data_IF_974161807578
#
_entry.id   IF_974161807578
#
_cell.length_a   1.000
_cell.length_b   1.000
_cell.length_c   1.000
_cell.angle_alpha   90.00
_cell.angle_beta   90.00
_cell.angle_gamma   90.00
#
_symmetry.space_group_name_H-M   'P 1'
#
loop_
_entity.id
_entity.type
_entity.pdbx_description
1 polymer ?
#
# COMPACT_ATOMS: atom_id res chain seq x y z
N UNK A 1 13.26 11.42 -4.12
CA UNK A 1 13.69 10.17 -3.74
C UNK A 1 14.33 9.96 -2.63
N UNK A 2 14.40 9.16 -1.93
CA UNK A 2 15.01 9.05 -0.01
C UNK A 2 15.14 7.51 -0.21
N UNK A 3 15.99 7.53 0.55
CA UNK A 3 16.34 6.06 1.31
C UNK A 3 16.01 5.73 2.52
N UNK A 4 15.93 4.77 2.92
CA UNK A 4 15.05 4.77 4.50
C UNK A 4 14.91 3.14 4.63
N UNK A 5 15.51 2.99 5.92
CA UNK A 5 15.91 1.61 6.52
C UNK A 5 14.16 0.63 6.53
N UNK A 6 14.49 -0.66 6.96
CA UNK A 6 13.10 -1.28 7.15
C UNK A 6 12.25 -0.97 8.61
N UNK A 7 10.97 -0.80 8.29
CA UNK A 7 10.22 -0.94 9.55
C UNK A 7 9.54 -1.83 10.02
N UNK A 8 9.41 -2.14 11.29
CA UNK A 8 8.81 -3.04 11.82
C UNK A 8 7.44 -2.94 11.69
N UNK A 9 6.85 -1.44 12.18
CA UNK A 9 5.15 -1.23 11.48
C UNK A 9 4.62 -1.75 10.53
N UNK A 10 3.18 -2.40 11.18
CA UNK A 10 2.30 -3.13 10.25
C UNK A 10 2.00 -2.21 9.32
N UNK A 11 1.57 -2.99 8.11
CA UNK A 11 1.14 -2.17 6.80
C UNK A 11 2.00 -1.11 6.16
N UNK A 12 3.60 -0.93 6.93
CA UNK A 12 4.54 0.24 6.54
C UNK A 12 4.91 -0.53 5.52
N UNK A 13 4.57 0.87 4.18
CA UNK A 13 5.35 0.11 2.81
C UNK A 13 7.08 -0.28 2.68
N UNK A 14 7.58 -0.21 4.38
CA UNK A 14 8.52 -0.26 4.27
C UNK A 14 9.30 -1.80 4.79
N UNK A 15 8.31 -2.23 5.50
CA UNK A 15 8.42 -3.55 6.20
C UNK A 15 9.11 -4.64 5.55
N UNK A 16 9.67 -5.64 5.56
CA UNK A 16 10.19 -6.61 5.29
C UNK A 16 10.95 -6.33 3.75
N UNK A 17 11.25 -5.20 3.82
CA UNK A 17 12.31 -4.53 2.82
C UNK A 17 13.46 -4.71 2.67
N UNK A 18 14.88 -6.09 2.91
CA UNK A 18 15.85 -5.98 3.93
C UNK A 18 16.85 -5.55 3.59
N UNK A 19 17.20 -4.95 2.28
CA UNK A 19 17.94 -4.04 2.26
C UNK A 19 17.49 -2.48 1.85
N UNK A 20 16.63 -2.06 3.10
CA UNK A 20 16.02 -0.69 2.80
C UNK A 20 15.10 -1.02 1.81
N UNK A 21 14.14 0.43 1.11
CA UNK A 21 13.41 0.80 0.76
C UNK A 21 14.04 2.39 0.27
N UNK A 22 13.63 2.39 -1.23
CA UNK A 22 13.85 3.66 -2.17
C UNK A 22 12.95 4.38 -2.32
N UNK A 23 12.38 5.19 -1.81
CA UNK A 23 11.01 6.00 -1.88
C UNK A 23 11.14 7.10 -3.21
N UNK A 24 10.81 6.97 -4.31
CA UNK A 24 10.79 7.77 -5.18
C UNK A 24 9.16 8.47 -5.32
N UNK A 25 9.03 9.45 -5.56
CA UNK A 25 7.99 10.54 -5.80
C UNK A 25 7.93 11.41 -6.74
N UNK A 26 7.04 11.47 -8.07
CA UNK A 26 7.08 12.71 -8.83
C UNK A 26 5.75 13.60 -8.17
N UNK A 27 5.96 14.83 -8.41
CA UNK A 27 4.97 15.54 -8.60
C UNK A 27 4.79 16.40 -9.92
N UNK A 28 3.67 16.80 -9.82
CA UNK A 28 2.89 17.66 -11.16
C UNK A 28 2.20 19.35 -10.36
N UNK A 29 1.82 19.90 -11.34
CA UNK A 29 0.90 21.24 -10.83
C UNK A 29 -0.38 20.73 -10.88
N UNK A 30 -1.31 21.96 -10.33
CA UNK A 30 -2.82 21.42 -10.16
C UNK A 30 -3.44 21.74 -11.62
N UNK A 31 -2.71 22.37 -12.47
CA UNK A 31 -3.09 22.57 -14.18
C UNK A 31 -2.63 21.45 -14.99
N UNK A 32 -2.35 20.92 -14.39
CA UNK A 32 -1.95 19.29 -15.19
C UNK A 32 -3.16 18.65 -15.68
N UNK A 33 -3.65 18.73 -17.00
CA UNK A 33 -4.68 17.34 -17.05
C UNK A 33 -4.58 16.35 -16.87
N UNK A 34 -5.56 16.19 -16.31
CA UNK A 34 -5.88 14.75 -15.45
C UNK A 34 -6.01 13.55 -15.70
N UNK A 35 -6.00 13.45 -17.56
CA UNK A 35 -5.75 12.22 -18.03
C UNK A 35 -4.23 12.34 -18.39
N UNK A 36 -3.72 13.23 -19.02
CA UNK A 36 -2.34 13.27 -19.34
C UNK A 36 -1.58 12.56 -17.83
N UNK A 37 -2.03 13.22 -16.65
CA UNK A 37 -1.27 12.64 -15.51
C UNK A 37 -1.91 11.64 -15.36
N UNK A 38 -2.62 11.01 -15.18
CA UNK A 38 -3.12 9.66 -14.93
C UNK A 38 -2.37 8.71 -16.04
N UNK A 39 -2.60 9.13 -17.43
CA UNK A 39 -1.39 8.29 -18.13
C UNK A 39 0.37 7.79 -18.04
N UNK A 40 0.41 9.04 -17.40
CA UNK A 40 2.11 9.25 -16.83
C UNK A 40 2.30 8.45 -15.60
N UNK A 41 1.36 8.78 -14.80
CA UNK A 41 1.27 7.90 -13.50
C UNK A 41 1.33 6.21 -14.00
N UNK A 42 0.44 5.64 -14.33
CA UNK A 42 1.18 4.28 -15.26
C UNK A 42 1.76 4.18 -15.43
N UNK A 43 2.52 4.49 -16.47
CA UNK A 43 3.85 3.88 -17.29
C UNK A 43 4.84 4.44 -16.17
N UNK A 44 4.92 5.07 -15.54
CA UNK A 44 5.67 4.96 -14.11
C UNK A 44 5.49 3.76 -13.27
N UNK A 45 4.42 3.47 -12.88
CA UNK A 45 3.73 2.25 -12.31
C UNK A 45 4.02 0.80 -12.75
N UNK A 46 4.24 0.86 -14.11
CA UNK A 46 4.38 0.04 -15.00
C UNK A 46 5.82 -0.50 -14.71
N UNK A 47 6.95 0.50 -15.29
CA UNK A 47 8.18 0.77 -15.02
C UNK A 47 8.72 0.18 -13.29
N UNK A 48 8.22 0.60 -12.25
CA UNK A 48 8.80 0.83 -11.06
C UNK A 48 8.40 -0.19 -10.56
N UNK A 49 6.92 -1.07 -10.85
CA UNK A 49 6.66 -2.36 -10.05
C UNK A 49 7.20 -3.74 -11.06
N UNK A 50 8.00 -3.28 -12.05
CA UNK A 50 8.72 -4.00 -13.36
C UNK A 50 10.00 -4.59 -12.57
N UNK A 51 10.97 -3.85 -11.73
CA UNK A 51 12.15 -4.28 -11.09
C UNK A 51 12.25 -5.36 -10.17
N UNK A 52 13.64 -6.00 -10.73
CA UNK A 52 13.49 -7.42 -10.12
C UNK A 52 15.38 -7.19 -9.20
N UNK A 53 15.01 -8.18 -8.17
CA UNK A 53 16.32 -8.29 -7.28
C UNK A 53 17.54 -8.73 -8.37
N UNK A 54 18.66 -8.88 -7.59
CA UNK A 54 19.91 -9.56 -8.59
C UNK A 54 19.30 -10.79 -9.03
N UNK A 55 18.37 -11.62 -8.09
CA UNK A 55 18.07 -13.33 -8.62
C UNK A 55 16.96 -13.05 -9.47
N UNK A 56 16.79 -12.23 -10.02
CA UNK A 56 15.32 -12.60 -10.75
C UNK A 56 13.79 -12.17 -10.72
N UNK A 57 14.06 -11.79 -8.92
CA UNK A 57 12.98 -11.94 -8.01
C UNK A 57 12.05 -10.27 -7.91
N UNK A 58 10.79 -10.37 -8.49
CA UNK A 58 10.29 -9.27 -8.48
C UNK A 58 10.44 -8.68 -6.73
N UNK A 59 10.92 -6.99 -7.08
CA UNK A 59 10.40 -6.18 -5.92
C UNK A 59 9.27 -6.32 -5.07
N UNK A 60 9.18 -6.07 -4.05
CA UNK A 60 7.86 -5.88 -3.48
C UNK A 60 7.33 -4.46 -3.50
N UNK A 61 7.33 -3.90 -4.50
CA UNK A 61 7.10 -2.11 -4.64
C UNK A 61 5.34 -2.25 -3.93
N UNK A 62 5.49 -1.17 -2.94
CA UNK A 62 4.07 -0.52 -2.37
C UNK A 62 4.07 0.93 -2.66
N UNK A 63 3.10 1.29 -2.77
CA UNK A 63 2.90 2.83 -2.61
C UNK A 63 3.15 3.55 -1.47
N UNK A 64 3.29 5.28 -1.63
CA UNK A 64 3.19 5.73 -0.81
C UNK A 64 1.81 6.46 0.01
N UNK A 65 1.24 5.66 1.31
CA UNK A 65 0.35 5.61 1.58
C UNK A 65 -0.58 7.29 1.18
N UNK A 66 0.31 7.91 1.76
CA UNK A 66 -0.02 9.43 1.61
C UNK A 66 -0.08 9.86 -0.03
N UNK A 67 0.65 9.59 -1.13
CA UNK A 67 0.19 9.55 -2.59
C UNK A 67 -0.70 9.06 -3.13
N UNK A 68 -0.93 9.74 -4.17
CA UNK A 68 -2.22 9.45 -5.44
C UNK A 68 -1.95 8.33 -6.17
N UNK A 69 -2.51 6.64 -5.61
CA UNK A 69 -2.13 5.70 -6.33
C UNK A 69 -3.47 5.10 -6.66
N UNK A 70 -4.73 5.38 -6.34
CA UNK A 70 -5.85 4.89 -6.92
C UNK A 70 -6.22 5.02 -8.17
N UNK A 71 -7.03 3.57 -8.60
CA UNK A 71 -7.39 3.68 -10.36
C UNK A 71 -6.36 3.13 -11.06
N UNK A 72 -4.97 3.06 -10.55
CA UNK A 72 -3.86 2.43 -11.39
C UNK A 72 -4.20 0.97 -11.26
N UNK A 73 -2.89 0.46 -12.03
CA UNK A 73 -2.66 -0.96 -12.31
C UNK A 73 -1.81 -1.46 -11.73
N UNK A 74 -1.30 -2.46 -11.35
CA UNK A 74 -0.14 -3.57 -11.29
C UNK A 74 -0.09 -4.49 -11.60
N UNK A 75 0.78 -5.09 -12.83
CA UNK A 75 1.00 -6.25 -13.63
C UNK A 75 0.03 -6.50 -14.26
N UNK A 76 -1.11 -5.63 -14.72
CA UNK A 76 -2.84 -6.27 -15.15
C UNK A 76 -3.56 -5.98 -14.34
N UNK A 77 -3.36 -6.13 -13.03
CA UNK A 77 -4.29 -6.09 -11.78
C UNK A 77 -4.62 -5.41 -11.32
N UNK A 78 -6.06 -4.45 -10.61
CA UNK A 78 -6.43 -3.35 -10.05
C UNK A 78 -5.71 -3.14 -8.63
N UNK A 79 -4.77 -2.19 -9.09
CA UNK A 79 -4.31 -1.63 -7.61
C UNK A 79 -4.61 -2.58 -6.30
N UNK A 80 -5.96 -1.87 -5.84
CA UNK A 80 -6.49 -2.59 -4.62
C UNK A 80 -6.08 -4.31 -4.24
N UNK A 81 -6.10 -4.57 -5.73
CA UNK A 81 -6.27 -6.60 -5.64
C UNK A 81 -4.90 -6.79 -5.83
N UNK A 82 -3.72 -6.27 -5.80
CA UNK A 82 -2.32 -6.28 -5.99
C UNK A 82 -2.37 -5.88 -4.50
N UNK A 83 -2.72 -4.84 -3.98
CA UNK A 83 -2.03 -4.78 -2.46
C UNK A 83 -2.51 -5.95 -1.64
N UNK A 84 -3.95 -6.11 -2.03
CA UNK A 84 -4.48 -7.30 -0.86
C UNK A 84 -3.94 -8.46 -1.15
N UNK A 85 -3.69 -9.41 -2.32
CA UNK A 85 -3.23 -10.52 -2.81
C UNK A 85 -2.12 -10.86 -3.14
N UNK A 86 -0.98 -9.35 -3.16
CA UNK A 86 0.31 -9.52 -3.58
C UNK A 86 1.04 -9.01 -2.41
N UNK A 87 1.28 -7.56 -2.09
CA UNK A 87 1.90 -6.85 -1.95
C UNK A 87 1.67 -6.80 -0.25
N UNK A 88 0.57 -6.66 0.45
CA UNK A 88 -0.02 -7.04 1.64
C UNK A 88 -0.47 -8.56 2.39
N UNK A 89 0.04 -9.47 1.29
CA UNK A 89 -0.88 -10.38 1.68
C UNK A 89 -0.37 -10.72 2.70
N UNK A 90 -0.98 -11.92 3.84
CA UNK A 90 -1.03 -12.29 5.26
C UNK A 90 -0.86 -10.83 6.41
N UNK A 91 -0.49 -9.79 5.95
CA UNK A 91 0.16 -8.26 6.77
C UNK A 91 -0.82 -7.93 6.77
N UNK A 92 -1.88 -7.83 5.83
CA UNK A 92 -3.59 -7.53 6.29
C UNK A 92 -4.14 -8.21 7.28
N UNK A 93 -4.15 -9.53 7.30
CA UNK A 93 -4.75 -10.70 8.25
C UNK A 93 -3.89 -10.37 9.76
N UNK A 94 -2.49 -9.80 9.87
CA UNK A 94 -2.03 -9.84 11.10
C UNK A 94 -2.17 -8.13 11.54
N UNK A 95 -2.41 -7.27 10.77
CA UNK A 95 -2.85 -6.15 11.25
C UNK A 95 -3.92 -5.85 11.98
N UNK A 96 -5.17 -6.68 11.45
CA UNK A 96 -6.35 -7.37 11.86
C UNK A 96 -6.55 -7.99 13.11
N UNK A 97 -5.77 -8.89 13.33
CA UNK A 97 -5.48 -9.66 14.41
C UNK A 97 -4.98 -9.01 15.53
N UNK A 98 -3.79 -8.03 15.38
CA UNK A 98 -3.43 -7.12 16.01
C UNK A 98 -3.76 -6.02 16.77
N UNK A 99 -5.18 -5.25 16.08
CA UNK A 99 -5.95 -4.31 16.06
C UNK A 99 -7.05 -5.28 17.17
N UNK A 100 -7.49 -6.19 17.04
CA UNK A 100 -8.62 -7.14 17.90
C UNK A 100 -7.84 -7.63 18.86
N UNK A 101 -6.77 -7.89 18.99
CA UNK A 101 -5.79 -7.71 20.80
C UNK A 101 -5.59 -6.42 21.23
N UNK A 102 -5.59 -5.58 20.90
CA UNK A 102 -5.76 -3.89 21.09
C UNK A 102 -6.90 -3.45 21.58
N UNK A 103 -7.94 -3.84 20.84
CA UNK A 103 -9.67 -3.62 21.37
C UNK A 103 -9.46 -4.26 22.49
N UNK A 104 -9.79 -5.42 22.43
CA UNK A 104 -10.08 -6.97 23.83
C UNK A 104 -9.38 -5.85 24.60
N UNK A 105 -8.13 -5.35 24.55
CA UNK A 105 -7.30 -4.69 25.70
C UNK A 105 -7.60 -4.09 26.45
N UNK A 106 -8.10 -3.30 25.60
CA UNK A 106 -9.06 -1.71 25.88
C UNK A 106 -10.50 -1.51 25.97
N UNK A 107 -11.17 -2.77 26.34
CA UNK A 107 -12.66 -3.26 26.54
C UNK A 107 -13.34 -2.53 25.10
N UNK A 108 -13.17 -2.47 24.44
CA UNK A 108 -13.78 -2.12 23.03
C UNK A 108 -13.48 -2.95 21.95
N UNK A 109 -14.30 -3.01 20.78
CA UNK A 109 -14.30 -3.81 19.43
C UNK A 109 -13.81 -2.95 18.27
N UNK A 110 -13.00 -3.84 17.21
CA UNK A 110 -12.99 -3.30 16.14
C UNK A 110 -13.73 -2.49 15.23
N UNK A 111 -15.33 -2.98 15.59
CA UNK A 111 -16.54 -2.51 14.85
C UNK A 111 -16.26 -1.27 15.71
N UNK A 112 -16.45 -1.20 17.29
CA UNK A 112 -16.68 0.24 16.90
C UNK A 112 -15.69 1.15 17.42
N UNK A 113 -14.11 0.51 17.10
CA UNK A 113 -12.99 1.50 16.18
C UNK A 113 -13.30 1.99 14.84
N UNK A 114 -13.82 0.89 14.13
CA UNK A 114 -14.07 1.38 12.85
C UNK A 114 -15.40 2.24 12.80
N UNK A 115 -16.47 2.45 13.38
CA UNK A 115 -17.24 3.39 13.71
C UNK A 115 -16.89 4.71 13.61
N UNK A 116 -15.61 4.78 14.57
CA UNK A 116 -15.32 6.34 14.80
C UNK A 116 -13.68 7.30 13.57
N UNK A 117 -13.00 6.05 13.69
CA UNK A 117 -11.62 6.18 12.97
C UNK A 117 -11.63 5.29 11.46
N UNK A 118 -12.81 4.85 10.93
CA UNK A 118 -12.83 4.03 9.71
C UNK A 118 -13.35 5.10 8.87
N UNK A 119 -12.63 4.97 7.62
CA UNK A 119 -13.00 5.59 6.22
C UNK A 119 -13.35 4.31 4.69
N UNK A 120 -13.62 4.82 3.77
CA UNK A 120 -14.21 4.10 2.63
C UNK A 120 -13.35 3.44 1.98
N UNK A 121 -11.54 3.65 2.53
CA UNK A 121 -10.40 2.99 2.02
C UNK A 121 -10.02 2.00 3.06
N UNK A 122 -10.18 2.35 4.04
CA UNK A 122 -9.55 0.86 5.11
C UNK A 122 -10.51 0.11 4.82
N UNK A 123 -12.04 0.58 4.84
CA UNK A 123 -13.13 -0.64 4.59
C UNK A 123 -12.80 -1.21 3.80
N UNK A 124 -12.57 -0.92 2.40
CA UNK A 124 -12.86 -1.22 0.58
C UNK A 124 -11.04 -2.55 0.48
N UNK A 125 -10.28 -2.01 1.32
CA UNK A 125 -8.88 -2.47 1.37
C UNK A 125 -8.49 -3.35 2.52
N UNK A 126 -8.84 -3.33 3.72
CA UNK A 126 -8.79 -4.06 4.84
C UNK A 126 -9.71 -5.02 5.29
N UNK A 127 -10.95 -4.19 5.73
CA UNK A 127 -11.85 -4.68 6.64
C UNK A 127 -13.02 -5.50 5.17
N UNK A 128 -12.77 -5.41 3.89
CA UNK A 128 -13.76 -6.56 3.03
C UNK A 128 -12.94 -7.41 3.14
N UNK A 129 -14.05 -8.78 3.30
CA UNK A 129 -13.66 -9.95 2.84
C UNK A 129 -12.95 -10.33 1.12
N UNK A 130 -12.13 -11.12 0.88
CA UNK A 130 -10.92 -11.07 -0.08
C UNK A 130 -12.03 -12.61 -0.74
#
# INVERSE_FOLDING_TARGET
MRLTGASNVLLAPQRGNQFGTISIEVLTTTVTPNDLWQTFLQQIVDKWTGYRDSKGKLLNARPHWAKEWKGLSVRGQPINNYLKEAAYKGAIQEFIATLEGIARAQGTSVTEMRAVFGNPLLEQLIFTAN
#
